data_IF_780266192169
#
_entry.id   IF_780266192169
#
_cell.length_a   1.000
_cell.length_b   1.000
_cell.length_c   1.000
_cell.angle_alpha   90.00
_cell.angle_beta   90.00
_cell.angle_gamma   90.00
#
_symmetry.space_group_name_H-M   'P 1'
#
loop_
_entity.id
_entity.type
_entity.pdbx_description
1 polymer ?
#
# COMPACT_ATOMS: atom_id res chain seq x y z
N UNK A 1 -18.24 2.99 7.72
CA UNK A 1 -17.49 2.77 6.95
C UNK A 1 -16.61 4.20 6.32
N UNK A 2 -15.13 3.74 5.91
CA UNK A 2 -14.29 5.40 6.25
C UNK A 2 -12.87 4.76 5.42
N UNK A 3 -12.32 5.62 5.09
CA UNK A 3 -11.06 5.24 3.97
C UNK A 3 -9.62 6.27 4.91
N UNK A 4 -8.62 5.71 5.25
CA UNK A 4 -7.52 6.38 5.88
C UNK A 4 -6.37 6.86 4.62
N UNK A 5 -5.69 7.82 4.10
CA UNK A 5 -5.10 7.64 3.29
C UNK A 5 -3.33 8.11 3.65
N UNK A 6 -2.43 7.26 3.30
CA UNK A 6 -1.07 8.58 3.60
C UNK A 6 -0.22 8.36 2.43
N UNK A 7 0.45 9.40 2.21
CA UNK A 7 1.46 9.22 0.90
C UNK A 7 2.67 8.46 1.70
N UNK A 8 3.19 7.36 1.07
CA UNK A 8 4.62 6.46 1.53
C UNK A 8 5.64 6.93 0.32
N UNK A 9 6.42 7.85 1.06
CA UNK A 9 7.76 7.85 -0.06
C UNK A 9 8.62 6.79 -0.08
N UNK A 10 8.56 6.58 -1.56
CA UNK A 10 9.93 5.86 -2.07
C UNK A 10 11.37 5.38 -1.64
N UNK A 11 12.11 4.24 -0.98
CA UNK A 11 12.87 4.37 -0.26
C UNK A 11 14.08 4.52 -1.63
N UNK A 12 15.38 5.23 -1.09
CA UNK A 12 16.30 5.05 -1.88
C UNK A 12 16.88 3.61 -2.31
N UNK A 13 17.87 3.19 -3.05
CA UNK A 13 18.11 1.70 -3.29
C UNK A 13 19.28 2.44 -4.58
N UNK A 14 20.32 1.28 -4.08
CA UNK A 14 21.48 1.20 -4.91
C UNK A 14 21.29 0.19 -5.92
N UNK A 15 21.41 0.58 -7.42
CA UNK A 15 21.80 0.29 -8.61
C UNK A 15 23.14 -0.26 -8.84
N UNK A 16 23.32 -0.52 -9.85
CA UNK A 16 24.62 -1.24 -10.92
C UNK A 16 25.40 0.68 -10.87
N UNK A 17 24.92 1.16 -11.64
CA UNK A 17 25.32 2.60 -12.51
C UNK A 17 25.13 3.61 -11.59
N UNK A 18 24.59 3.29 -9.83
CA UNK A 18 24.41 4.46 -8.81
C UNK A 18 23.44 4.25 -8.25
N UNK A 19 22.27 5.50 -7.86
CA UNK A 19 21.58 5.65 -6.35
C UNK A 19 20.64 5.76 -7.74
N UNK A 20 19.07 5.25 -7.32
CA UNK A 20 17.97 5.40 -7.37
C UNK A 20 16.92 5.53 -6.64
N UNK A 21 15.45 6.02 -7.17
CA UNK A 21 14.64 6.46 -5.74
C UNK A 21 13.49 4.95 -6.61
N UNK A 22 12.40 4.34 -5.45
CA UNK A 22 11.01 3.70 -5.51
C UNK A 22 10.14 4.70 -5.94
N UNK A 23 9.42 4.15 -6.76
CA UNK A 23 8.28 5.45 -6.97
C UNK A 23 7.53 5.71 -5.98
N UNK A 24 7.25 7.04 -5.34
CA UNK A 24 6.81 7.19 -4.00
C UNK A 24 4.74 6.94 -4.41
N UNK A 25 4.42 6.49 -3.68
CA UNK A 25 2.69 5.81 -3.55
C UNK A 25 2.15 6.21 -2.22
N UNK A 26 0.53 6.13 -2.91
CA UNK A 26 -0.04 6.34 -1.72
C UNK A 26 -1.09 5.22 -1.05
N UNK A 27 -1.29 5.10 -0.64
CA UNK A 27 -1.25 3.58 0.33
C UNK A 27 -3.13 4.36 1.24
N UNK A 28 -3.93 3.64 1.07
CA UNK A 28 -5.26 3.48 1.72
C UNK A 28 -5.92 2.37 2.40
N UNK A 29 -5.96 2.71 3.60
CA UNK A 29 -6.66 1.76 4.77
C UNK A 29 -7.90 1.74 4.59
N UNK A 30 -8.50 0.92 4.48
CA UNK A 30 -10.20 0.93 3.97
C UNK A 30 -10.82 0.05 5.30
N UNK A 31 -11.52 0.78 6.12
CA UNK A 31 -12.49 -0.01 6.91
C UNK A 31 -14.25 -0.31 6.44
N UNK A 32 -14.10 -1.44 6.25
CA UNK A 32 -15.44 -2.14 5.36
C UNK A 32 -16.35 -2.23 6.86
N UNK A 33 -17.96 -1.91 5.97
CA UNK A 33 -19.36 -2.00 7.32
C UNK A 33 -19.21 -3.55 7.57
N UNK A 34 -19.87 -3.61 9.11
CA UNK A 34 -19.69 -4.99 9.46
C UNK A 34 -20.41 -6.46 8.40
N UNK A 35 -20.09 -7.41 8.51
CA UNK A 35 -20.47 -8.64 7.19
C UNK A 35 -20.20 -8.40 6.01
N UNK A 36 -19.52 -7.55 5.33
CA UNK A 36 -18.53 -7.26 4.52
C UNK A 36 -17.18 -7.64 4.38
N UNK A 37 -17.18 -8.33 2.84
CA UNK A 37 -15.78 -9.24 2.86
C UNK A 37 -15.17 -8.93 1.53
N UNK A 38 -14.30 -8.89 1.16
CA UNK A 38 -13.51 -8.85 0.14
C UNK A 38 -12.95 -9.82 -0.68
N UNK A 39 -13.73 -10.93 -1.36
CA UNK A 39 -13.27 -12.47 -1.66
C UNK A 39 -11.73 -12.77 -2.13
N UNK A 40 -11.18 -11.53 -2.70
CA UNK A 40 -9.57 -12.02 -3.35
C UNK A 40 -9.26 -11.90 -2.01
N UNK A 41 -9.04 -11.46 -0.53
CA UNK A 41 -8.10 -11.03 -0.23
C UNK A 41 -8.05 -11.97 1.01
N UNK A 42 -9.73 -13.23 0.88
CA UNK A 42 -9.57 -14.53 1.80
C UNK A 42 -8.95 -15.29 2.06
N UNK A 43 -7.61 -15.60 1.33
CA UNK A 43 -7.11 -16.43 1.48
C UNK A 43 -5.17 -16.92 1.77
N UNK A 44 -4.84 -15.43 2.68
CA UNK A 44 -3.88 -15.42 3.27
C UNK A 44 -4.03 -14.96 4.41
N UNK A 45 -4.24 -15.59 5.45
CA UNK A 45 -4.32 -16.00 6.51
C UNK A 45 -3.69 -17.04 7.11
#
# INVERSE_FOLDING_TARGET
>A
AGVNTINRQGKRKRTKSGFGKRADTKRAIVTLAEGDRIDIFGQAS
#
